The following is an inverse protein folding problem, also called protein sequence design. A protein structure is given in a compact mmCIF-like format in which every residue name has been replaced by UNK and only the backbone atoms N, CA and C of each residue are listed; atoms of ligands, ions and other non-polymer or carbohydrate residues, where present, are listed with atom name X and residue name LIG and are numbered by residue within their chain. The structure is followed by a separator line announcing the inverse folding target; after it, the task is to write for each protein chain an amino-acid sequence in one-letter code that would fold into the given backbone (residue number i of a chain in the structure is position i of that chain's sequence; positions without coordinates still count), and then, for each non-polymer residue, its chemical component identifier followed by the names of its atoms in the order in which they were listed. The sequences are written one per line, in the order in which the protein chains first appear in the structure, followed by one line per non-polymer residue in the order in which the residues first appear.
data_IF_334034832734
#
_entry.id   IF_334034832734
#
_cell.length_a   1.000
_cell.length_b   1.000
_cell.length_c   1.000
_cell.angle_alpha   90.00
_cell.angle_beta   90.00
_cell.angle_gamma   90.00
#
_symmetry.space_group_name_H-M   'P 1'
#
loop_
_entity.id
_entity.type
_entity.pdbx_description
1 polymer ?
#
# COMPACT_ATOMS: atom_id res chain seq x y z
N UNK A 1 21.06 1.41 -2.07
CA UNK A 1 20.07 1.73 -2.09
C UNK A 1 19.15 0.81 -3.36
N UNK A 2 17.38 0.41 -2.99
CA UNK A 2 16.98 -0.46 -4.07
C UNK A 2 16.15 0.78 -4.66
N UNK A 3 16.21 1.76 -4.33
CA UNK A 3 15.53 3.16 -4.57
C UNK A 3 16.63 3.88 -5.04
N UNK A 4 17.29 4.42 -5.83
CA UNK A 4 18.40 5.60 -5.64
C UNK A 4 17.84 6.58 -6.11
N UNK A 5 16.74 6.71 -7.14
CA UNK A 5 16.21 8.15 -7.43
C UNK A 5 15.50 9.36 -6.47
N UNK A 6 14.98 7.89 -5.77
CA UNK A 6 14.36 8.73 -4.36
C UNK A 6 15.07 9.16 -3.48
N UNK A 7 16.31 8.68 -3.31
CA UNK A 7 17.72 8.30 -2.38
C UNK A 7 18.34 10.12 -2.47
N UNK A 8 18.44 10.06 -3.61
CA UNK A 8 19.19 11.04 -4.35
C UNK A 8 18.30 12.19 -4.21
N UNK A 9 17.14 12.45 -3.95
CA UNK A 9 16.27 14.21 -4.12
C UNK A 9 16.24 13.96 -2.75
N UNK A 10 15.95 12.96 -1.92
CA UNK A 10 15.66 13.25 -0.41
C UNK A 10 17.23 13.56 -0.06
N UNK A 11 18.44 13.33 -1.04
CA UNK A 11 19.81 13.27 0.39
C UNK A 11 19.89 15.15 -0.19
N UNK A 12 19.71 15.42 -1.83
CA UNK A 12 19.79 17.19 -1.61
C UNK A 12 18.79 17.63 -1.10
N UNK A 13 17.55 17.93 -0.91
CA UNK A 13 16.76 18.16 -0.08
C UNK A 13 17.19 18.32 1.52
N UNK A 14 18.10 17.19 2.13
CA UNK A 14 18.47 17.27 3.37
C UNK A 14 19.74 18.20 3.31
N UNK A 15 20.25 18.73 2.20
CA UNK A 15 21.59 19.46 2.32
C UNK A 15 20.78 21.08 2.16
N UNK A 16 19.59 21.02 1.54
CA UNK A 16 18.97 22.38 2.03
C UNK A 16 18.84 23.24 0.72
N UNK A 17 19.03 21.86 -0.11
CA UNK A 17 19.05 22.74 -1.92
C UNK A 17 17.32 22.14 -2.01
N UNK A 18 16.97 22.82 -3.28
CA UNK A 18 15.97 22.61 -3.79
C UNK A 18 16.07 21.33 -5.28
N UNK A 19 15.02 20.36 -5.52
CA UNK A 19 14.85 19.40 -6.34
C UNK A 19 14.04 20.63 -7.49
N UNK A 20 14.61 20.63 -8.75
CA UNK A 20 13.33 21.34 -9.53
C UNK A 20 12.84 19.91 -10.61
N UNK A 21 11.85 20.52 -11.42
CA UNK A 21 11.48 19.23 -12.53
C UNK A 21 11.67 20.24 -14.19
N UNK A 22 12.96 19.64 -14.85
CA UNK A 22 12.90 19.68 -16.16
C UNK A 22 11.89 19.96 -17.28
N UNK A 23 11.00 20.55 -17.56
CA UNK A 23 10.28 19.93 -18.48
C UNK A 23 10.44 19.54 -19.93
N UNK A 24 11.49 20.04 -20.26
CA UNK A 24 12.26 19.63 -21.21
C UNK A 24 13.28 18.37 -21.19
N UNK A 25 13.27 17.48 -20.44
CA UNK A 25 14.04 16.42 -20.11
C UNK A 25 12.94 15.77 -20.50
N UNK A 26 13.68 14.77 -20.96
CA UNK A 26 12.39 13.41 -21.67
C UNK A 26 12.97 11.87 -21.47
N UNK A 27 12.57 10.80 -20.84
CA UNK A 27 13.01 9.81 -20.59
C UNK A 27 11.57 8.66 -21.30
N UNK A 28 12.33 7.85 -21.61
CA UNK A 28 11.74 6.88 -22.37
C UNK A 28 11.97 5.15 -21.49
N UNK A 29 10.99 4.76 -20.90
CA UNK A 29 10.90 3.66 -20.41
C UNK A 29 10.34 2.54 -20.74
N UNK A 30 10.91 1.33 -20.96
CA UNK A 30 9.69 0.17 -21.47
C UNK A 30 8.79 -0.15 -20.60
N UNK A 31 7.42 -0.49 -20.74
CA UNK A 31 6.44 -0.62 -19.39
C UNK A 31 5.96 -2.22 -20.01
N UNK A 32 6.97 -3.02 -19.07
CA UNK A 32 6.03 -4.13 -18.99
C UNK A 32 5.17 -4.45 -18.65
N UNK A 33 4.04 -5.20 -19.75
CA UNK A 33 2.67 -6.08 -19.54
C UNK A 33 2.47 -7.23 -18.96
N UNK A 34 3.62 -7.54 -18.58
CA UNK A 34 3.33 -8.82 -17.15
C UNK A 34 3.46 -8.35 -15.77
N UNK A 35 2.30 -8.57 -15.50
CA UNK A 35 1.76 -8.86 -13.93
C UNK A 35 2.30 -9.33 -12.87
N UNK A 36 3.39 -10.23 -12.99
CA UNK A 36 4.14 -11.05 -12.47
C UNK A 36 5.40 -10.02 -12.37
N UNK A 37 6.35 -9.71 -13.47
CA UNK A 37 7.23 -8.75 -13.58
C UNK A 37 6.88 -7.32 -13.14
N UNK A 38 5.72 -6.77 -12.95
CA UNK A 38 5.64 -5.50 -12.09
C UNK A 38 5.44 -6.26 -10.61
N UNK A 39 4.63 -7.16 -10.32
CA UNK A 39 4.93 -7.65 -8.59
C UNK A 39 6.40 -7.60 -7.99
N UNK A 40 6.99 -8.17 -9.35
CA UNK A 40 8.50 -8.20 -8.69
C UNK A 40 9.17 -6.91 -8.28
N UNK A 41 9.05 -6.22 -9.79
CA UNK A 41 9.35 -5.04 -9.81
C UNK A 41 9.19 -4.09 -8.68
N UNK A 42 7.11 -4.30 -8.03
CA UNK A 42 6.64 -3.52 -7.21
C UNK A 42 7.32 -3.68 -5.68
N UNK A 43 7.82 -4.98 -5.63
CA UNK A 43 8.24 -5.52 -4.22
C UNK A 43 9.57 -5.11 -4.14
N UNK A 44 10.49 -4.86 -4.76
CA UNK A 44 11.59 -4.26 -4.77
C UNK A 44 11.85 -3.18 -5.06
N UNK A 45 10.96 -2.30 -5.03
CA UNK A 45 10.57 -0.97 -5.12
C UNK A 45 10.10 -0.88 -3.43
N UNK A 46 9.31 -1.40 -2.95
CA UNK A 46 8.73 -1.45 -1.50
C UNK A 46 9.93 -1.60 -0.66
N UNK A 47 10.87 -2.55 -0.66
CA UNK A 47 11.82 -2.86 0.48
C UNK A 47 12.89 -1.64 0.75
N UNK A 48 12.83 -1.09 -0.77
CA UNK A 48 13.73 0.02 -0.79
C UNK A 48 13.09 1.45 -0.29
N UNK A 49 11.50 1.88 -0.41
CA UNK A 49 11.27 2.44 0.17
C UNK A 49 11.04 2.71 1.72
N UNK A 50 11.11 1.57 2.50
CA UNK A 50 11.21 0.92 3.43
C UNK A 50 12.78 1.18 4.55
N UNK A 51 13.93 1.04 3.62
CA UNK A 51 15.07 1.77 3.61
C UNK A 51 15.21 2.77 3.66
N UNK A 52 14.52 3.80 2.63
CA UNK A 52 14.39 5.06 2.72
C UNK A 52 13.90 5.91 3.61
N UNK A 53 12.58 5.02 4.23
CA UNK A 53 12.18 5.84 5.22
C UNK A 53 12.59 5.49 6.69
N UNK A 54 13.61 4.56 7.31
CA UNK A 54 14.56 4.32 7.69
C UNK A 54 15.92 5.91 8.15
N UNK A 55 16.47 5.83 6.52
CA UNK A 55 17.27 6.94 6.32
C UNK A 55 16.48 8.10 6.74
N UNK A 56 15.78 8.41 6.38
CA UNK A 56 14.94 10.05 5.98
C UNK A 56 13.58 10.31 7.13
N UNK A 57 13.68 9.68 8.00
CA UNK A 57 12.77 8.90 8.78
C UNK A 57 12.75 10.48 9.76
N UNK A 58 13.51 11.15 9.57
CA UNK A 58 14.27 12.78 10.36
C UNK A 58 13.35 13.78 9.95
N UNK A 59 13.24 13.65 8.43
CA UNK A 59 12.40 14.71 7.61
C UNK A 59 11.09 14.71 8.21
N UNK A 60 10.18 13.89 8.85
CA UNK A 60 8.92 13.85 9.30
C UNK A 60 8.67 15.17 10.69
N UNK A 61 9.75 15.28 11.07
CA UNK A 61 10.20 15.93 12.37
C UNK A 61 11.05 17.25 11.76
N UNK A 62 11.15 17.50 10.35
CA UNK A 62 11.77 18.74 10.13
C UNK A 62 10.99 19.75 10.28
N UNK A 63 12.16 21.23 10.44
CA UNK A 63 11.57 22.53 10.64
C UNK A 63 10.94 22.97 9.16
N UNK A 64 10.47 22.16 8.32
CA UNK A 64 10.18 22.61 7.07
C UNK A 64 8.71 21.88 7.03
N UNK A 65 8.02 21.99 7.36
CA UNK A 65 6.41 21.41 7.43
C UNK A 65 5.63 21.21 6.42
N UNK A 66 6.23 22.05 4.96
CA UNK A 66 5.53 21.14 3.71
C UNK A 66 6.14 20.35 4.00
N UNK A 67 7.59 20.34 3.37
CA UNK A 67 8.53 19.21 3.40
C UNK A 67 7.96 17.45 4.11
N UNK A 68 7.99 18.07 5.03
CA UNK A 68 7.60 16.97 6.26
C UNK A 68 5.83 16.37 6.11
N UNK A 69 5.31 17.29 5.54
CA UNK A 69 3.95 17.18 5.21
C UNK A 69 3.38 16.22 4.25
N UNK A 70 4.31 16.23 2.81
CA UNK A 70 4.24 16.07 1.51
C UNK A 70 5.20 14.51 1.51
N UNK A 71 6.18 14.55 2.55
CA UNK A 71 6.95 13.25 2.61
C UNK A 71 6.10 12.43 3.37
N UNK A 72 5.32 12.70 4.79
CA UNK A 72 4.27 11.90 5.10
C UNK A 72 2.56 11.34 4.13
N UNK A 73 2.14 12.23 3.70
CA UNK A 73 0.95 12.12 3.03
C UNK A 73 1.16 11.79 1.77
N UNK A 74 2.29 11.59 0.67
CA UNK A 74 2.56 11.35 -0.25
C UNK A 74 2.99 9.91 -0.36
N UNK A 75 3.84 9.84 0.89
CA UNK A 75 5.25 8.81 0.81
C UNK A 75 4.71 8.00 1.71
N UNK A 76 4.92 7.97 2.74
CA UNK A 76 4.77 7.08 4.26
C UNK A 76 3.68 6.28 4.32
N UNK A 77 2.67 7.22 4.43
CA UNK A 77 0.94 6.99 4.56
C UNK A 77 0.89 5.86 3.41
N UNK A 78 1.12 5.97 2.22
CA UNK A 78 1.03 4.98 1.25
C UNK A 78 1.74 3.73 1.45
N UNK A 79 2.96 3.87 1.95
CA UNK A 79 4.07 2.39 1.79
C UNK A 79 3.53 1.86 3.37
N UNK A 80 2.87 2.36 4.36
CA UNK A 80 1.89 1.77 5.19
C UNK A 80 0.51 1.23 5.47
N UNK A 81 -0.05 1.50 3.87
CA UNK A 81 -1.36 1.26 3.70
C UNK A 81 -1.77 -0.35 4.15
N UNK A 82 -0.98 -1.24 3.22
CA UNK A 82 -1.19 -2.68 3.25
C UNK A 82 -1.15 -3.10 5.11
N UNK A 83 -0.36 -2.31 5.86
CA UNK A 83 -0.26 -2.79 7.42
C UNK A 83 -1.56 -2.51 8.15
N UNK A 84 -1.98 -1.09 7.99
CA UNK A 84 -3.38 -0.61 8.36
C UNK A 84 -4.48 -1.31 8.00
N UNK A 85 -4.42 -1.55 6.64
CA UNK A 85 -5.93 -2.76 6.10
C UNK A 85 -5.64 -3.81 7.14
N UNK A 86 -4.50 -4.63 6.93
CA UNK A 86 -4.65 -5.88 8.04
C UNK A 86 -4.81 -5.73 9.88
N UNK A 87 -4.38 -4.21 10.38
CA UNK A 87 -4.68 -3.70 11.86
C UNK A 87 -6.25 -3.47 11.57
N UNK A 88 -6.82 -2.98 10.43
CA UNK A 88 -8.35 -2.44 10.94
C UNK A 88 -9.15 -3.51 10.66
N UNK A 89 -8.43 -4.46 9.29
CA UNK A 89 -9.23 -5.96 9.09
C UNK A 89 -9.23 -6.75 10.83
N UNK A 90 -8.12 -6.87 11.52
CA UNK A 90 -7.52 -7.77 13.13
C UNK A 90 -8.64 -7.00 13.79
N UNK A 91 -8.50 -5.44 14.13
CA UNK A 91 -9.56 -4.78 15.03
C UNK A 91 -11.34 -4.86 14.85
N UNK A 92 -11.55 -4.95 13.64
CA UNK A 92 -13.00 -5.46 13.11
C UNK A 92 -13.31 -6.54 13.37
N UNK A 93 -12.80 -7.50 13.16
CA UNK A 93 -12.83 -8.73 14.18
C UNK A 93 -12.82 -8.64 15.34
N UNK A 94 -11.71 -8.66 15.85
CA UNK A 94 -12.41 -9.14 17.36
C UNK A 94 -13.18 -7.94 18.01
N UNK A 95 -13.61 -6.97 17.50
CA UNK A 95 -14.21 -6.08 18.48
C UNK A 95 -15.94 -6.71 18.13
N UNK A 96 -15.76 -7.33 16.56
CA UNK A 96 -17.28 -7.56 16.23
C UNK A 96 -16.98 -9.36 16.85
N UNK A 97 -16.41 -9.89 16.86
CA UNK A 97 -16.73 -11.51 17.97
C UNK A 97 -17.00 -10.91 19.45
N UNK A 98 -15.99 -9.58 20.11
CA UNK A 98 -16.57 -9.38 21.35
C UNK A 98 -17.69 -9.03 21.69
N UNK A 99 -18.51 -8.46 20.82
CA UNK A 99 -19.97 -7.28 20.78
C UNK A 99 -20.83 -8.51 21.13
N UNK A 100 -20.39 -9.61 20.03
CA UNK A 100 -21.03 -11.08 19.97
C UNK A 100 -21.06 -11.74 21.16
N UNK A 101 -19.76 -11.95 21.65
CA UNK A 101 -19.78 -12.53 23.17
C UNK A 101 -20.53 -11.78 24.02
N UNK A 102 -20.34 -10.35 24.42
CA UNK A 102 -21.07 -9.59 25.55
C UNK A 102 -23.07 -9.75 25.21
N UNK A 103 -23.01 -9.63 24.29
CA UNK A 103 -24.82 -9.73 23.91
C UNK A 103 -25.39 -11.40 23.62
N UNK A 104 -24.64 -12.19 24.80
CA UNK A 104 -25.18 -13.27 24.66
C UNK A 104 -25.12 -14.16 23.40
N UNK A 105 -25.02 -13.61 22.10
CA UNK A 105 -24.93 -14.30 20.56
C UNK A 105 -25.63 -13.91 19.98
N UNK A 106 -26.71 -13.59 20.45
CA UNK A 106 -27.82 -13.17 19.61
C UNK A 106 -27.93 -11.42 18.73
N UNK A 107 -26.83 -11.00 18.28
CA UNK A 107 -27.23 -10.01 17.73
C UNK A 107 -26.71 -10.56 16.08
N UNK A 108 -27.56 -10.26 15.71
CA UNK A 108 -27.73 -10.50 13.85
C UNK A 108 -26.53 -9.55 13.11
N UNK A 109 -26.11 -10.40 12.28
CA UNK A 109 -24.87 -9.81 11.80
C UNK A 109 -25.03 -8.49 11.32
N UNK A 110 -26.09 -7.95 10.79
CA UNK A 110 -26.83 -6.79 10.20
C UNK A 110 -26.74 -5.18 11.29
N UNK A 111 -26.53 -5.85 12.15
CA UNK A 111 -26.60 -5.08 13.76
C UNK A 111 -25.38 -5.00 14.17
N UNK A 112 -24.50 -5.80 13.91
CA UNK A 112 -22.93 -5.90 13.80
C UNK A 112 -22.10 -5.43 13.01
N UNK A 113 -21.95 -3.81 13.19
CA UNK A 113 -21.04 -2.90 12.09
C UNK A 113 -19.88 -3.46 12.26
N UNK A 114 -18.86 -4.26 13.33
CA UNK A 114 -17.81 -4.26 13.08
C UNK A 114 -17.60 -5.19 12.39
N UNK A 115 -18.80 -6.25 12.24
CA UNK A 115 -18.30 -7.82 11.10
C UNK A 115 -18.69 -6.91 10.12
N UNK A 116 -19.99 -6.41 9.84
CA UNK A 116 -19.87 -5.94 8.31
C UNK A 116 -18.89 -5.40 7.77
N UNK A 117 -18.18 -4.21 8.61
CA UNK A 117 -16.95 -3.75 8.08
C UNK A 117 -15.57 -5.08 7.60
N UNK A 118 -16.05 -6.04 8.35
CA UNK A 118 -14.71 -6.79 7.99
C UNK A 118 -14.85 -7.48 7.19
N UNK A 119 -16.46 -8.36 6.99
CA UNK A 119 -16.82 -8.86 6.20
C UNK A 119 -17.07 -8.27 4.50
N UNK A 120 -16.97 -6.59 4.49
CA UNK A 120 -16.33 -5.68 3.32
C UNK A 120 -15.10 -5.84 3.02
N UNK A 121 -14.36 -5.43 3.76
CA UNK A 121 -13.02 -5.48 3.18
C UNK A 121 -12.44 -7.05 3.29
N UNK A 122 -13.15 -8.29 3.36
CA UNK A 122 -12.67 -9.60 3.05
C UNK A 122 -13.28 -9.88 1.59
N UNK A 123 -14.83 -9.24 1.20
CA UNK A 123 -14.80 -9.34 0.19
C UNK A 123 -14.09 -8.59 -0.94
N UNK A 124 -13.75 -7.40 -0.75
CA UNK A 124 -12.50 -6.43 -0.92
C UNK A 124 -11.11 -7.02 -1.48
N UNK A 125 -10.69 -7.65 -0.47
CA UNK A 125 -9.20 -8.66 -0.60
C UNK A 125 -9.28 -9.53 -1.56
N UNK A 126 -10.75 -10.11 -2.02
CA UNK A 126 -10.66 -11.45 -2.76
C UNK A 126 -11.45 -11.10 -3.99
N UNK A 127 -11.65 -9.66 -4.60
CA UNK A 127 -11.79 -9.10 -5.67
C UNK A 127 -11.08 -9.43 -6.65
N UNK A 128 -9.41 -9.75 -6.43
CA UNK A 128 -8.66 -10.21 -7.54
C UNK A 128 -8.74 -11.53 -8.17
N UNK A 129 -9.49 -12.62 -6.99
CA UNK A 129 -9.97 -13.65 -7.81
C UNK A 129 -10.57 -14.03 -7.73
N UNK A 130 -12.20 -13.17 -8.17
CA UNK A 130 -13.31 -13.08 -9.17
C UNK A 130 -13.03 -12.72 -10.04
N UNK A 131 -12.25 -11.22 -10.39
CA UNK A 131 -11.65 -10.74 -11.53
C UNK A 131 -11.22 -11.78 -12.49
N UNK A 132 -9.94 -12.31 -11.99
CA UNK A 132 -9.56 -13.69 -12.39
C UNK A 132 -10.10 -14.54 -12.67
N UNK A 133 -11.22 -14.99 -12.37
CA UNK A 133 -12.05 -16.11 -12.96
C UNK A 133 -12.99 -15.63 -14.01
N UNK A 134 -13.67 -14.06 -13.59
CA UNK A 134 -14.51 -13.68 -14.79
C UNK A 134 -13.70 -13.69 -16.27
N UNK A 135 -12.10 -13.08 -16.01
CA UNK A 135 -11.37 -12.93 -17.57
C UNK A 135 -11.29 -14.46 -17.70
N UNK A 136 -11.34 -15.50 -17.47
CA UNK A 136 -11.41 -16.49 -17.86
C UNK A 136 -12.55 -17.02 -18.39
N UNK A 137 -13.73 -16.50 -18.23
CA UNK A 137 -14.93 -16.89 -18.81
C UNK A 137 -14.73 -15.77 -19.84
N UNK A 138 -14.14 -14.92 -20.71
CA UNK A 138 -14.27 -13.77 -21.42
C UNK A 138 -14.75 -12.70 -20.88
N UNK A 139 -15.20 -12.28 -19.84
CA UNK A 139 -16.19 -11.28 -19.32
C UNK A 139 -14.82 -10.56 -18.30
N UNK A 140 -14.93 -8.87 -19.06
CA UNK A 140 -14.15 -8.03 -19.15
C UNK A 140 -15.02 -6.87 -17.61
N UNK A 141 -14.79 -6.92 -16.95
CA UNK A 141 -15.44 -5.88 -15.68
C UNK A 141 -14.61 -4.71 -15.52
N UNK A 142 -14.08 -3.57 -15.63
CA UNK A 142 -13.50 -2.37 -15.85
C UNK A 142 -13.40 -1.95 -14.11
N UNK A 143 -14.57 -1.77 -13.28
CA UNK A 143 -14.01 -1.74 -11.71
C UNK A 143 -13.45 -2.41 -11.12
N UNK A 144 -13.96 -3.93 -11.56
CA UNK A 144 -12.81 -4.67 -10.75
C UNK A 144 -11.54 -5.26 -10.81
N UNK A 145 -11.43 -4.23 -12.28
CA UNK A 145 -9.63 -4.23 -12.51
C UNK A 145 -9.24 -3.30 -11.82
N UNK A 146 -9.63 -1.93 -11.57
CA UNK A 146 -9.11 -0.94 -10.28
C UNK A 146 -9.09 -1.42 -8.67
N UNK A 147 -10.01 -2.19 -8.21
CA UNK A 147 -9.71 -2.99 -6.98
C UNK A 147 -8.46 -4.32 -7.38
N UNK A 148 -8.81 -4.98 -7.87
CA UNK A 148 -7.17 -6.02 -8.65
C UNK A 148 -6.25 -5.48 -8.50
N UNK A 149 -5.59 -4.27 -8.89
CA UNK A 149 -4.76 -3.78 -9.19
C UNK A 149 -4.52 -3.33 -7.90
N UNK A 150 -5.08 -2.34 -7.40
CA UNK A 150 -5.00 -1.62 -6.02
C UNK A 150 -4.70 -2.74 -5.11
N UNK A 151 -5.25 -3.84 -4.72
CA UNK A 151 -5.33 -5.14 -3.86
C UNK A 151 -3.41 -5.80 -4.05
N UNK A 152 -3.63 -6.20 -5.60
CA UNK A 152 -2.21 -6.48 -5.61
C UNK A 152 -0.97 -5.76 -5.32
N UNK A 153 -1.14 -4.35 -5.44
CA UNK A 153 0.29 -3.48 -5.34
C UNK A 153 0.14 -3.60 -4.10
N UNK A 154 -1.08 -3.18 -3.40
CA UNK A 154 -0.44 -3.61 -1.74
C UNK A 154 -0.10 -5.32 -1.48
N UNK A 155 -0.58 -5.90 -2.36
CA UNK A 155 0.34 -7.46 -1.57
C UNK A 155 1.81 -6.92 -2.23
N UNK A 156 2.11 -6.60 -2.94
CA UNK A 156 3.22 -6.76 -3.15
C UNK A 156 4.13 -5.72 -2.05
N UNK A 157 3.56 -4.52 -1.70
CA UNK A 157 4.32 -3.36 -0.95
C UNK A 157 4.70 -4.44 0.39
N UNK A 158 3.29 -5.08 0.93
CA UNK A 158 3.38 -5.72 1.97
C UNK A 158 4.28 -6.98 1.96
N UNK A 159 4.87 -7.92 0.60
CA UNK A 159 6.03 -8.55 0.09
C UNK A 159 7.09 -7.53 0.05
N UNK A 160 7.27 -6.71 -0.24
CA UNK A 160 8.85 -5.93 -0.13
C UNK A 160 8.72 -5.27 1.51
N UNK A 161 8.12 -5.09 2.21
CA UNK A 161 7.92 -5.02 3.78
C UNK A 161 8.80 -6.25 4.53
N UNK A 162 8.26 -7.66 4.10
CA UNK A 162 8.55 -8.90 4.74
C UNK A 162 9.94 -8.89 4.35
N UNK A 163 10.52 -8.65 2.84
CA UNK A 163 11.28 -8.50 2.70
C UNK A 163 12.63 -7.95 3.25
N UNK A 164 12.30 -6.53 3.69
CA UNK A 164 12.84 -5.50 4.39
C UNK A 164 13.50 -5.88 5.57
N UNK A 165 12.28 -6.39 6.28
CA UNK A 165 12.73 -6.98 7.77
C UNK A 165 13.43 -8.42 7.82
N UNK A 166 13.19 -9.45 6.88
CA UNK A 166 14.46 -10.27 6.78
C UNK A 166 15.51 -9.73 6.43
N UNK A 167 16.02 -8.60 6.28
CA UNK A 167 17.61 -8.60 5.87
C UNK A 167 17.72 -8.51 4.42
N UNK A 168 17.50 -7.59 3.68
CA UNK A 168 17.81 -7.80 2.15
C UNK A 168 19.12 -7.77 1.94
#
# INVERSE_FOLDING_TARGET
FLVDDFYVNMSVLMQGFKCVSNLSARVYEDVSNDLREEFRRKKRISAGNFQNLQKFGSLLFSRRPGVAFCFLSHKVIRWIVPLLVLITLGTSLYLGIFRMQEEAGSLPLGKNLYLLFALAQLIFIFIPVIDQILRKLGIHVLPLRFVSHFVLMNLALMAGFIKYIGGI
#
